data_IF_056195551477
#
_entry.id   IF_056195551477
#
_cell.length_a   1.000
_cell.length_b   1.000
_cell.length_c   1.000
_cell.angle_alpha   90.00
_cell.angle_beta   90.00
_cell.angle_gamma   90.00
#
_symmetry.space_group_name_H-M   'P 1'
#
loop_
_entity.id
_entity.type
_entity.pdbx_description
1 polymer ?
#
# COMPACT_ATOMS: atom_id res chain seq x y z
N UNK A 1 24.43 11.34 23.10
CA UNK A 1 23.28 10.93 23.45
C UNK A 1 22.72 9.94 22.10
N UNK A 2 21.93 8.58 22.35
CA UNK A 2 21.69 7.88 21.42
C UNK A 2 19.72 8.15 21.69
N UNK A 3 19.25 9.30 20.73
CA UNK A 3 17.90 9.24 21.00
C UNK A 3 16.94 7.79 20.04
N UNK A 4 16.52 6.88 21.46
CA UNK A 4 15.93 5.48 20.83
C UNK A 4 14.78 5.86 20.63
N UNK A 5 14.47 5.61 19.29
CA UNK A 5 12.88 5.19 18.67
C UNK A 5 12.18 4.71 19.66
N UNK A 6 11.02 4.84 20.42
CA UNK A 6 10.27 3.99 21.40
C UNK A 6 9.07 3.53 20.29
N UNK A 7 9.07 2.62 19.70
CA UNK A 7 7.60 2.08 19.43
C UNK A 7 6.72 2.22 20.34
N UNK A 8 5.34 2.50 20.19
CA UNK A 8 4.75 2.38 21.42
C UNK A 8 3.52 1.39 20.35
N UNK A 9 3.69 0.26 20.97
CA UNK A 9 3.08 -1.09 20.80
C UNK A 9 1.75 -0.65 21.46
N UNK A 10 0.38 -0.62 20.74
CA UNK A 10 -0.66 -0.66 21.20
C UNK A 10 -1.86 -0.38 19.77
N UNK A 11 -1.19 0.81 18.74
CA UNK A 11 -2.34 0.80 17.58
C UNK A 11 -2.11 -0.16 16.83
N UNK A 12 -3.75 -1.11 17.07
CA UNK A 12 -4.20 -1.88 15.82
C UNK A 12 -4.53 -0.40 15.00
N UNK A 13 -3.23 0.01 13.80
CA UNK A 13 -3.43 0.47 12.63
C UNK A 13 -4.00 -0.43 11.59
N UNK A 14 -5.66 0.40 11.14
CA UNK A 14 -6.07 -0.02 9.88
C UNK A 14 -5.36 0.31 9.08
N UNK A 15 -4.73 -0.36 7.66
CA UNK A 15 -4.25 -0.59 6.54
C UNK A 15 -5.12 -1.05 5.66
N UNK A 16 -4.57 -0.32 4.65
CA UNK A 16 -4.56 -0.08 3.01
C UNK A 16 -3.35 -0.50 2.66
N UNK A 17 -2.74 -1.68 1.81
CA UNK A 17 -2.18 -2.50 1.12
C UNK A 17 -2.32 -2.03 -0.19
N UNK A 18 -1.50 -1.06 -0.78
CA UNK A 18 -1.22 -0.98 -2.35
C UNK A 18 -0.62 -1.79 -3.23
N UNK A 19 -0.62 -2.84 -3.82
CA UNK A 19 -0.02 -3.65 -4.68
C UNK A 19 -0.18 -3.92 -6.18
N UNK A 20 0.81 -3.70 -6.90
CA UNK A 20 1.38 -4.20 -8.28
C UNK A 20 1.59 -5.89 -7.95
N UNK A 21 0.49 -6.56 -8.31
CA UNK A 21 -0.03 -7.88 -8.27
C UNK A 21 0.51 -9.00 -9.54
N UNK A 22 1.40 -9.68 -9.50
CA UNK A 22 1.65 -10.60 -10.53
C UNK A 22 1.01 -11.84 -11.30
N UNK A 23 -0.18 -12.47 -10.48
CA UNK A 23 -1.20 -12.46 -10.70
C UNK A 23 -2.63 -12.05 -10.21
N UNK A 24 -3.21 -11.18 -9.41
CA UNK A 24 -4.03 -10.77 -8.86
C UNK A 24 -4.73 -9.65 -10.34
N UNK A 25 -6.04 -9.85 -10.30
CA UNK A 25 -6.31 -9.02 -11.18
C UNK A 25 -5.92 -7.63 -10.88
N UNK A 26 -6.24 -6.45 -11.83
CA UNK A 26 -6.32 -4.91 -11.41
C UNK A 26 -7.98 -4.69 -10.68
N UNK A 27 -7.54 -3.61 -9.75
CA UNK A 27 -8.99 -3.90 -8.83
C UNK A 27 -9.42 -4.99 -8.10
N UNK A 28 -9.03 -6.16 -8.36
CA UNK A 28 -9.41 -7.13 -7.48
C UNK A 28 -8.39 -6.60 -5.89
N UNK A 29 -9.12 -7.26 -4.54
CA UNK A 29 -9.13 -7.02 -3.29
C UNK A 29 -9.34 -8.26 -2.34
N UNK A 30 -8.24 -8.28 -1.35
CA UNK A 30 -8.30 -9.02 -0.60
C UNK A 30 -8.22 -9.03 0.82
N UNK A 31 -8.38 -9.83 1.99
CA UNK A 31 -8.20 -9.83 3.03
C UNK A 31 -6.03 -10.22 3.16
N UNK A 32 -5.14 -9.43 3.84
CA UNK A 32 -3.97 -10.08 3.94
C UNK A 32 -3.65 -11.03 5.03
N UNK A 33 -3.11 -12.21 4.50
CA UNK A 33 -3.18 -13.13 5.15
C UNK A 33 -2.52 -13.56 6.30
N UNK A 34 -1.56 -12.13 6.24
CA UNK A 34 -0.45 -12.31 7.58
C UNK A 34 -0.22 -10.69 8.38
N UNK A 35 -1.74 -10.29 8.06
CA UNK A 35 -1.72 -8.86 8.94
C UNK A 35 -3.48 -8.24 8.76
N UNK A 36 -4.24 -8.93 10.06
CA UNK A 36 -5.68 -9.05 9.71
C UNK A 36 -6.14 -7.71 9.40
N UNK A 37 -5.12 -6.65 10.13
CA UNK A 37 -5.85 -4.99 10.19
C UNK A 37 -5.82 -4.38 8.62
N UNK A 38 -5.01 -5.24 7.92
CA UNK A 38 -4.47 -5.19 6.45
C UNK A 38 -5.27 -5.82 5.22
N UNK A 39 -5.88 -4.77 4.39
CA UNK A 39 -6.86 -5.03 2.97
C UNK A 39 -5.95 -4.66 1.88
N UNK A 40 -5.74 -5.62 0.62
CA UNK A 40 -5.01 -5.74 -0.52
C UNK A 40 -5.79 -5.41 -1.55
N UNK A 41 -4.84 -4.14 -2.32
CA UNK A 41 -5.75 -3.81 -3.72
C UNK A 41 -4.27 -3.94 -4.28
N UNK A 42 -5.08 -4.69 -5.67
CA UNK A 42 -4.44 -4.73 -7.05
C UNK A 42 -4.54 -3.17 -7.41
N UNK A 43 -3.36 -2.59 -7.96
CA UNK A 43 -3.89 -1.36 -8.34
C UNK A 43 -3.02 -1.69 -9.97
N UNK A 44 -2.27 -2.87 -10.32
CA UNK A 44 -2.21 -3.06 -11.42
C UNK A 44 -1.98 -4.82 -11.70
N UNK A 45 -1.69 -5.47 -12.47
CA UNK A 45 -1.59 -6.69 -13.16
C UNK A 45 -0.02 -7.04 -13.83
N UNK A 46 0.66 -7.51 -13.56
CA UNK A 46 1.26 -8.29 -14.62
C UNK A 46 2.47 -7.06 -14.98
N UNK A 47 3.09 -6.91 -16.38
CA UNK A 47 4.18 -6.57 -16.67
C UNK A 47 3.83 -5.40 -16.98
N UNK A 48 4.62 -4.19 -17.06
CA UNK A 48 4.45 -3.09 -17.12
C UNK A 48 4.40 -3.07 -18.67
N UNK A 49 3.50 -2.22 -19.08
CA UNK A 49 3.21 -2.09 -20.83
C UNK A 49 4.20 -1.08 -21.46
N UNK A 50 4.53 -0.22 -20.71
CA UNK A 50 6.10 0.72 -21.25
C UNK A 50 7.33 0.08 -19.70
N UNK A 51 8.37 -0.78 -19.96
CA UNK A 51 9.43 -0.94 -18.43
C UNK A 51 9.82 0.57 -18.94
N UNK A 52 10.33 1.08 -17.47
CA UNK A 52 11.19 2.84 -17.69
C UNK A 52 10.70 3.74 -17.69
N UNK A 53 8.98 3.51 -17.60
CA UNK A 53 8.61 5.30 -17.67
C UNK A 53 7.84 5.18 -16.27
N UNK A 54 7.89 6.33 -15.51
CA UNK A 54 6.87 6.71 -14.20
C UNK A 54 5.68 6.71 -15.04
N UNK A 55 4.71 5.83 -13.86
CA UNK A 55 3.40 5.45 -13.45
C UNK A 55 2.86 6.09 -12.45
N UNK A 56 1.78 6.28 -12.67
CA UNK A 56 1.45 7.53 -11.37
C UNK A 56 0.09 7.01 -11.31
N UNK A 57 -0.18 6.69 -9.61
CA UNK A 57 -1.72 6.35 -9.28
C UNK A 57 -1.78 7.50 -8.42
N UNK A 58 -3.71 7.29 -8.43
CA UNK A 58 -4.08 8.26 -7.65
C UNK A 58 -5.75 7.76 -6.93
N UNK A 59 -5.83 7.72 -6.21
CA UNK A 59 -7.09 6.84 -5.07
C UNK A 59 -7.51 7.69 -3.93
N UNK A 60 -8.97 7.32 -3.72
CA UNK A 60 -9.79 8.02 -2.70
C UNK A 60 -9.15 7.15 -1.52
N UNK A 61 -8.48 7.72 -0.72
CA UNK A 61 -8.35 6.96 0.12
C UNK A 61 -9.00 6.68 1.72
N UNK A 62 -10.00 7.70 1.74
CA UNK A 62 -10.83 7.75 2.34
C UNK A 62 -12.37 6.74 2.15
N UNK A 63 -12.85 6.66 0.95
CA UNK A 63 -13.81 5.99 0.14
C UNK A 63 -12.67 4.32 0.82
N UNK A 64 -11.83 4.01 0.05
CA UNK A 64 -11.10 2.61 -0.03
C UNK A 64 -11.06 2.26 1.84
N UNK A 65 -10.76 3.49 2.83
CA UNK A 65 -11.25 3.09 3.93
C UNK A 65 -12.96 2.61 4.62
N UNK A 66 -13.95 3.37 4.02
CA UNK A 66 -14.95 3.17 4.49
C UNK A 66 -15.63 2.10 3.59
N UNK A 67 -14.56 1.39 2.37
CA UNK A 67 -15.13 0.30 1.88
C UNK A 67 -15.15 -0.90 2.38
N UNK A 68 -13.51 -1.33 2.65
CA UNK A 68 -12.77 -2.84 3.29
C UNK A 68 -12.92 -2.48 4.60
N UNK A 69 -12.76 -1.50 5.26
CA UNK A 69 -12.94 -1.30 6.86
C UNK A 69 -13.97 -0.90 7.59
N UNK A 70 -15.18 -0.43 6.94
CA UNK A 70 -16.04 0.54 7.38
C UNK A 70 -16.06 1.61 8.16
N UNK A 71 -14.35 2.12 7.71
CA UNK A 71 -14.37 3.23 8.41
C UNK A 71 -14.08 4.64 7.61
N UNK A 72 -15.17 5.84 8.60
CA UNK A 72 -14.59 7.09 7.79
C UNK A 72 -13.43 7.69 8.60
N UNK A 73 -12.25 7.93 7.97
CA UNK A 73 -11.29 8.76 8.26
C UNK A 73 -11.09 9.51 8.01
N UNK A 74 -10.35 10.80 8.52
CA UNK A 74 -10.14 11.92 8.04
C UNK A 74 -8.35 12.42 8.14
N UNK A 75 -8.04 11.68 8.82
CA UNK A 75 -6.60 11.54 8.85
C UNK A 75 -5.93 10.52 8.73
N UNK A 76 -4.54 10.19 8.22
CA UNK A 76 -3.79 9.52 8.18
C UNK A 76 -2.71 9.86 8.95
N UNK A 77 -2.29 9.13 9.76
CA UNK A 77 -1.34 8.77 10.80
C UNK A 77 0.18 8.43 10.04
N UNK A 78 -0.16 7.50 9.11
CA UNK A 78 1.28 7.02 7.91
C UNK A 78 1.45 6.76 6.81
N UNK A 79 2.43 6.90 6.29
CA UNK A 79 2.26 6.19 4.72
C UNK A 79 3.67 5.23 4.55
N UNK A 80 3.60 3.83 4.60
CA UNK A 80 4.70 3.24 4.05
C UNK A 80 4.70 2.88 2.67
N UNK A 81 5.82 2.63 1.69
CA UNK A 81 5.60 2.15 0.54
C UNK A 81 6.87 1.27 0.83
N UNK A 82 7.07 -0.21 0.38
CA UNK A 82 7.98 -1.29 -0.02
C UNK A 82 8.04 -1.62 -1.11
N UNK A 83 9.08 -2.07 -1.51
CA UNK A 83 9.04 -3.09 -2.86
C UNK A 83 9.08 -4.55 -2.15
N UNK A 84 8.92 -5.59 -2.12
CA UNK A 84 8.42 -6.76 -1.54
C UNK A 84 8.51 -7.94 -2.85
N UNK A 85 9.66 -9.08 -2.83
CA UNK A 85 9.99 -10.09 -3.49
C UNK A 85 10.43 -10.80 -2.53
N UNK A 86 9.49 -11.33 -1.51
CA UNK A 86 9.50 -11.70 -0.40
C UNK A 86 9.47 -14.00 -0.87
N UNK A 87 8.44 -13.68 -1.45
CA UNK A 87 7.71 -15.37 -2.22
C UNK A 87 8.78 -15.79 -3.31
N UNK A 88 8.94 -15.37 -3.75
CA UNK A 88 9.74 -15.75 -5.21
C UNK A 88 11.38 -15.79 -5.89
N UNK A 89 12.02 -15.47 -4.54
CA UNK A 89 13.87 -15.91 -4.60
C UNK A 89 14.29 -14.94 -5.92
N UNK A 90 14.01 -13.83 -5.94
CA UNK A 90 13.53 -12.61 -7.05
C UNK A 90 13.99 -11.35 -6.01
N UNK A 91 14.85 -10.86 -6.89
CA UNK A 91 15.50 -9.61 -6.68
C UNK A 91 14.23 -8.31 -7.22
N UNK A 92 14.03 -7.30 -6.68
CA UNK A 92 13.15 -6.16 -7.60
C UNK A 92 14.37 -4.93 -7.09
N UNK A 93 13.86 -4.30 -8.35
CA UNK A 93 14.56 -2.32 -7.92
C UNK A 93 13.47 -1.89 -8.14
N UNK A 94 12.98 -0.52 -7.30
CA UNK A 94 11.77 0.23 -7.56
C UNK A 94 12.45 1.78 -7.38
N UNK A 95 12.27 2.89 -8.66
CA UNK A 95 11.92 4.30 -7.84
C UNK A 95 10.68 4.76 -7.56
N UNK A 96 10.67 5.30 -6.70
CA UNK A 96 9.37 5.65 -6.12
C UNK A 96 9.58 7.78 -6.14
N UNK A 97 8.55 7.98 -6.90
CA UNK A 97 8.02 9.68 -7.11
C UNK A 97 7.57 9.99 -6.38
N UNK A 98 6.86 11.17 -6.72
CA UNK A 98 6.60 12.43 -5.19
C UNK A 98 5.13 11.67 -4.67
N UNK A 99 5.30 11.57 -3.28
CA UNK A 99 3.99 11.28 -3.09
C UNK A 99 3.02 12.59 -2.31
N UNK A 100 1.80 12.65 -2.69
CA UNK A 100 0.87 13.67 -1.99
C UNK A 100 -0.62 13.18 -1.58
N UNK A 101 -0.46 13.67 -0.52
CA UNK A 101 -2.19 14.18 -0.15
C UNK A 101 -2.63 14.72 -1.13
N UNK A 102 -3.90 15.13 -1.68
CA UNK A 102 -5.29 15.97 -2.30
C UNK A 102 -5.85 15.85 -2.02
N UNK A 103 -6.61 17.29 -1.03
CA UNK A 103 -7.46 17.45 -0.73
C UNK A 103 -8.56 18.00 -2.31
N UNK A 104 -9.94 17.35 -2.60
CA UNK A 104 -10.00 18.11 -3.42
C UNK A 104 -10.87 19.25 -3.72
#
# INVERSE_FOLDING_TARGET
MTTGWTVRAGMIATMLALALALTMPAGASWPNPFASQAHMVALRSGAPAAPGQWVTERRNIREDFRRFHGQDVERIDAVAVMSDCDNRNASAEAWYGRIRFLSD
#
